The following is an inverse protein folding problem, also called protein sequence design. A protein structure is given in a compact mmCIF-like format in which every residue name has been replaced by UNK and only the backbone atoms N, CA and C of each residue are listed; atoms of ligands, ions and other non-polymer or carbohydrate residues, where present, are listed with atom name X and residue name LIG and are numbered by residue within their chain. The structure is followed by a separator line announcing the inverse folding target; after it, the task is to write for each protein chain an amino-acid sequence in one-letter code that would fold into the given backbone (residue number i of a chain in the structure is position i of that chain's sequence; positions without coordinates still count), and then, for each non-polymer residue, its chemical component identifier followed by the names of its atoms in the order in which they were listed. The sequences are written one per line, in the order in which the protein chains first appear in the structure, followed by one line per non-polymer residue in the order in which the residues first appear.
data_IF_346599504144
#
_entry.id   IF_346599504144
#
_cell.length_a   1.000
_cell.length_b   1.000
_cell.length_c   1.000
_cell.angle_alpha   90.00
_cell.angle_beta   90.00
_cell.angle_gamma   90.00
#
_symmetry.space_group_name_H-M   'P 1'
#
loop_
_entity.id
_entity.type
_entity.pdbx_description
1 polymer ?
#
# COMPACT_ATOMS: atom_id res chain seq x y z
N UNK A 1 -21.50 5.31 -11.19
CA UNK A 1 -21.74 6.23 -9.34
C UNK A 1 -21.40 5.26 -8.87
N UNK A 2 -21.47 3.54 -8.76
CA UNK A 2 -21.24 2.61 -7.51
C UNK A 2 -19.99 2.83 -6.80
N UNK A 3 -19.10 2.42 -8.04
CA UNK A 3 -17.59 2.30 -7.77
C UNK A 3 -17.24 2.92 -7.27
N UNK A 4 -16.84 4.45 -7.29
CA UNK A 4 -16.24 5.56 -6.67
C UNK A 4 -16.96 5.62 -5.86
N UNK A 5 -17.77 5.79 -4.93
CA UNK A 5 -18.53 5.69 -3.69
C UNK A 5 -17.94 4.58 -2.98
N UNK A 6 -17.81 3.80 -3.57
CA UNK A 6 -17.18 2.05 -2.92
C UNK A 6 -15.81 2.32 -2.41
N UNK A 7 -14.80 3.14 -3.82
CA UNK A 7 -13.90 3.45 -3.66
C UNK A 7 -13.22 4.24 -2.74
N UNK A 8 -13.67 5.74 -2.65
CA UNK A 8 -14.06 6.63 -1.46
C UNK A 8 -14.11 6.56 -0.03
N UNK A 9 -15.25 5.26 0.30
CA UNK A 9 -15.68 4.67 1.62
C UNK A 9 -14.61 3.98 1.89
N UNK A 10 -13.88 2.68 1.20
CA UNK A 10 -12.72 1.58 1.24
C UNK A 10 -11.39 2.77 1.70
N UNK A 11 -11.22 3.70 0.96
CA UNK A 11 -10.10 4.64 1.15
C UNK A 11 -10.31 5.18 2.73
N UNK A 12 -11.62 6.04 3.50
CA UNK A 12 -11.42 5.92 4.37
C UNK A 12 -11.75 5.20 5.68
N UNK A 13 -12.31 3.88 5.58
CA UNK A 13 -11.81 2.65 6.14
C UNK A 13 -10.69 2.45 6.43
N UNK A 14 -9.33 2.56 5.33
CA UNK A 14 -8.08 2.31 5.47
C UNK A 14 -7.08 3.15 6.41
N UNK A 15 -8.08 4.43 6.36
CA UNK A 15 -7.28 5.56 6.92
C UNK A 15 -7.64 5.45 8.37
N UNK A 16 -8.41 4.39 9.04
CA UNK A 16 -8.52 4.43 10.06
C UNK A 16 -7.44 2.79 10.54
N UNK A 17 -6.85 2.05 10.04
CA UNK A 17 -5.98 1.55 10.38
C UNK A 17 -4.26 1.68 10.95
N UNK A 18 -4.61 1.74 12.36
CA UNK A 18 -3.24 2.24 12.98
C UNK A 18 -2.24 1.42 12.47
N UNK A 19 -2.01 0.55 11.88
CA UNK A 19 -0.84 -0.15 11.38
C UNK A 19 -0.31 0.57 9.94
N UNK A 20 -1.37 0.92 9.13
CA UNK A 20 -0.82 2.01 7.56
C UNK A 20 -0.14 3.16 8.32
N UNK A 21 -0.31 3.90 9.58
CA UNK A 21 0.18 5.09 10.15
C UNK A 21 1.51 4.70 10.63
N UNK A 22 1.50 3.79 11.51
CA UNK A 22 3.25 2.88 11.66
C UNK A 22 4.34 2.86 10.52
N UNK A 23 3.11 2.36 9.45
CA UNK A 23 4.02 2.19 7.98
C UNK A 23 4.83 3.56 7.89
N UNK A 24 4.24 4.51 7.74
CA UNK A 24 4.08 5.84 7.01
C UNK A 24 5.49 6.78 7.81
N UNK A 25 4.98 5.98 9.57
CA UNK A 25 6.18 7.00 10.76
C UNK A 25 7.42 5.98 10.59
N UNK A 26 7.24 4.45 10.01
CA UNK A 26 8.91 4.03 9.84
C UNK A 26 9.68 4.53 8.33
N UNK A 27 8.95 4.78 7.37
CA UNK A 27 9.22 5.25 6.22
C UNK A 27 9.71 6.65 6.74
N UNK A 28 9.75 7.64 7.19
CA UNK A 28 9.85 8.96 7.49
C UNK A 28 11.12 8.60 8.55
N UNK A 29 10.68 8.25 9.92
CA UNK A 29 12.08 7.63 10.90
C UNK A 29 13.46 7.29 10.60
N UNK A 30 12.96 6.11 9.15
CA UNK A 30 13.99 5.68 8.82
C UNK A 30 15.04 6.69 7.83
N UNK A 31 14.25 7.43 7.15
CA UNK A 31 14.81 8.49 6.51
C UNK A 31 15.10 9.43 7.61
N UNK A 32 14.78 10.14 8.27
CA UNK A 32 15.54 11.30 9.60
C UNK A 32 16.76 10.77 9.98
N UNK A 33 16.62 9.27 10.40
CA UNK A 33 17.60 8.69 10.99
C UNK A 33 19.09 8.12 9.90
N UNK A 34 18.59 8.29 8.86
CA UNK A 34 20.24 8.16 8.26
C UNK A 34 20.27 9.53 7.49
N UNK A 35 19.48 10.08 7.83
CA UNK A 35 19.95 11.87 7.20
C UNK A 35 20.98 12.30 8.32
N UNK A 36 20.62 11.76 9.44
CA UNK A 36 21.07 12.39 11.10
C UNK A 36 22.73 12.01 10.94
N UNK A 37 22.99 10.16 10.38
CA UNK A 37 23.72 9.14 10.75
C UNK A 37 24.68 9.94 9.83
N UNK A 38 24.16 9.57 8.35
CA UNK A 38 25.22 10.29 7.08
C UNK A 38 26.00 11.72 7.24
N UNK A 39 24.84 12.21 7.07
CA UNK A 39 25.18 13.75 6.11
C UNK A 39 24.78 13.83 4.73
N UNK A 40 24.69 12.85 3.88
CA UNK A 40 24.65 12.95 2.93
C UNK A 40 23.40 11.92 2.39
N UNK A 41 22.69 13.24 1.41
CA UNK A 41 21.34 12.40 0.64
C UNK A 41 21.93 11.65 -0.58
N UNK A 42 22.63 11.63 -0.88
CA UNK A 42 22.83 10.70 -2.09
C UNK A 42 23.06 9.33 -1.28
N UNK A 43 22.99 9.21 -0.39
CA UNK A 43 23.38 7.82 0.66
C UNK A 43 22.09 7.43 1.32
N UNK A 44 21.36 8.42 2.03
CA UNK A 44 20.02 8.25 2.14
C UNK A 44 19.15 7.63 1.12
N UNK A 45 19.46 8.28 -0.20
CA UNK A 45 18.61 7.67 -0.91
C UNK A 45 18.66 6.19 -1.76
N UNK A 46 19.90 5.93 -1.70
CA UNK A 46 20.70 4.59 -2.26
C UNK A 46 20.02 3.94 -1.01
N UNK A 47 20.14 3.87 0.18
CA UNK A 47 19.77 3.18 1.03
C UNK A 47 18.01 3.05 1.10
N UNK A 48 17.49 3.93 1.09
CA UNK A 48 16.19 4.34 0.92
C UNK A 48 15.70 2.90 -0.05
N UNK A 49 16.14 3.43 -1.59
CA UNK A 49 16.14 2.03 -2.60
C UNK A 49 15.92 0.69 -1.62
N UNK A 50 17.18 0.58 -1.22
CA UNK A 50 17.15 -1.14 -0.84
C UNK A 50 16.36 -1.23 -0.04
N UNK A 51 15.81 -0.05 0.72
CA UNK A 51 14.44 -0.92 2.23
C UNK A 51 13.05 -0.97 1.34
N UNK A 52 12.73 0.09 0.17
CA UNK A 52 11.65 0.34 -0.92
C UNK A 52 11.48 -1.06 -0.87
N UNK A 53 12.54 -1.57 -1.92
CA UNK A 53 13.12 -2.66 -2.59
C UNK A 53 12.14 -4.17 -1.88
N UNK A 54 12.82 -4.25 -0.54
CA UNK A 54 12.32 -5.63 0.45
C UNK A 54 10.78 -4.59 1.43
N UNK A 55 10.81 -3.71 1.79
CA UNK A 55 9.55 -3.47 3.02
C UNK A 55 8.60 -3.27 2.04
N UNK A 56 8.14 -2.47 0.85
CA UNK A 56 7.25 -2.12 -0.06
C UNK A 56 6.38 -3.13 -0.20
N UNK A 57 6.70 -4.29 -0.96
CA UNK A 57 6.42 -5.62 -1.16
C UNK A 57 5.88 -6.27 -0.11
N UNK A 58 6.34 -6.61 1.15
CA UNK A 58 5.92 -7.36 1.79
C UNK A 58 4.57 -6.73 2.64
N UNK A 59 4.63 -5.40 3.02
CA UNK A 59 3.67 -4.58 3.08
C UNK A 59 2.18 -4.72 2.23
N UNK A 60 2.74 -4.35 1.15
CA UNK A 60 1.37 -4.47 0.03
C UNK A 60 0.90 -5.46 -0.10
N UNK A 61 1.98 -6.75 -0.16
CA UNK A 61 1.43 -8.34 0.06
C UNK A 61 0.79 -8.49 1.43
N UNK A 62 1.01 -8.02 2.30
CA UNK A 62 0.10 -8.66 3.63
C UNK A 62 -0.94 -8.04 3.74
N UNK A 63 -1.34 -6.74 3.80
CA UNK A 63 -2.00 -6.05 3.17
C UNK A 63 -3.40 -6.08 2.53
N UNK A 64 -2.53 -6.71 0.88
CA UNK A 64 -3.40 -6.94 0.16
C UNK A 64 -3.94 -8.35 0.51
N UNK A 65 -3.38 -9.12 1.24
CA UNK A 65 -4.06 -10.30 1.32
C UNK A 65 -5.53 -10.32 2.56
N UNK A 66 -4.92 -9.63 3.42
CA UNK A 66 -5.70 -9.56 4.74
C UNK A 66 -6.93 -8.58 4.32
N UNK A 67 -6.88 -7.61 3.33
CA UNK A 67 -7.80 -6.51 2.99
C UNK A 67 -8.71 -7.45 1.75
N UNK A 68 -8.12 -8.26 1.19
CA UNK A 68 -9.03 -9.08 0.46
C UNK A 68 -10.46 -10.25 1.12
N UNK A 69 -9.47 -11.08 2.19
CA UNK A 69 -10.04 -11.96 3.87
C UNK A 69 -11.40 -11.06 4.57
N UNK A 70 -10.45 -10.33 4.90
CA UNK A 70 -11.58 -9.45 5.92
C UNK A 70 -12.60 -9.13 5.45
N UNK A 71 -12.44 -9.10 3.82
CA UNK A 71 -13.88 -8.42 3.30
C UNK A 71 -15.27 -9.63 2.61
N UNK A 72 -14.88 -11.16 2.80
CA UNK A 72 -15.46 -11.73 2.35
C UNK A 72 -17.15 -12.07 2.98
N UNK A 73 -16.99 -11.47 4.37
CA UNK A 73 -18.18 -11.34 5.23
C UNK A 73 -19.35 -10.40 4.24
N UNK A 74 -18.36 -9.24 4.51
CA UNK A 74 -19.13 -8.34 3.88
C UNK A 74 -19.44 -7.87 2.34
N UNK A 75 -18.72 -8.85 1.70
CA UNK A 75 -18.86 -8.65 0.44
C UNK A 75 -20.17 -10.01 0.01
N UNK A 76 -20.49 -10.53 0.95
CA UNK A 76 -21.60 -11.85 0.77
C UNK A 76 -22.50 -10.76 1.20
N UNK A 77 -22.61 -10.41 2.35
CA UNK A 77 -23.80 -9.01 2.58
C UNK A 77 -24.15 -7.98 1.63
N UNK A 78 -23.08 -7.66 0.61
CA UNK A 78 -23.19 -6.87 -0.18
C UNK A 78 -23.60 -7.50 -1.42
N UNK A 79 -24.14 -8.94 -1.73
CA UNK A 79 -23.93 -9.32 -3.13
C UNK A 79 -25.77 -9.49 -2.64
N UNK A 80 -26.61 -9.57 -1.52
CA UNK A 80 -27.53 -8.78 -1.20
C UNK A 80 -28.46 -7.93 -2.00
N UNK A 81 -27.57 -6.98 -2.21
CA UNK A 81 -27.66 -5.83 -3.22
C UNK A 81 -27.20 -6.04 -4.33
N UNK A 82 -27.81 -5.41 -5.57
CA UNK A 82 -27.78 -5.52 -6.56
C UNK A 82 -26.01 -5.14 -7.26
N UNK A 83 -25.38 -5.13 -6.85
CA UNK A 83 -23.72 -4.61 -6.74
C UNK A 83 -23.00 -6.05 -7.93
N UNK A 84 -22.28 -5.70 -8.66
CA UNK A 84 -21.77 -6.52 -9.69
C UNK A 84 -20.00 -6.83 -8.92
N UNK A 85 -20.21 -8.94 -8.77
CA UNK A 85 -18.80 -8.88 -7.53
C UNK A 85 -17.50 -8.10 -8.68
N UNK A 86 -17.34 -7.68 -9.97
CA UNK A 86 -16.39 -7.54 -10.40
C UNK A 86 -16.31 -6.13 -9.68
N UNK A 87 -17.13 -5.30 -9.71
CA UNK A 87 -16.50 -3.75 -9.45
C UNK A 87 -16.26 -4.01 -7.89
N UNK A 88 -16.98 -4.66 -6.85
CA UNK A 88 -16.33 -4.66 -5.49
C UNK A 88 -15.03 -5.35 -5.36
N UNK A 89 -14.48 -6.24 -6.18
CA UNK A 89 -12.77 -6.46 -6.30
C UNK A 89 -12.06 -5.32 -6.64
N UNK A 90 -12.21 -4.46 -7.92
CA UNK A 90 -11.86 -3.77 -8.29
C UNK A 90 -11.79 -2.54 -7.81
N UNK A 91 -12.89 -2.07 -7.01
CA UNK A 91 -13.05 -0.68 -5.85
C UNK A 91 -12.14 -1.08 -4.84
N UNK A 92 -12.09 -2.19 -4.20
CA UNK A 92 -11.49 -2.89 -2.78
C UNK A 92 -9.72 -2.53 -3.20
N UNK A 93 -9.25 -3.30 -4.37
CA UNK A 93 -7.85 -2.81 -5.03
C UNK A 93 -7.70 -1.84 -5.18
N UNK A 94 -8.22 -0.48 -6.28
CA UNK A 94 -8.22 0.43 -6.45
C UNK A 94 -7.74 1.21 -4.89
N UNK A 95 -8.45 0.81 -3.98
CA UNK A 95 -8.01 1.95 -2.86
C UNK A 95 -6.90 1.41 -1.89
N UNK A 96 -6.60 -0.06 -1.93
CA UNK A 96 -5.67 -0.49 -1.27
C UNK A 96 -4.28 -0.21 -1.76
N UNK A 97 -4.57 -0.21 -3.22
CA UNK A 97 -3.28 0.09 -4.06
C UNK A 97 -2.70 1.66 -4.19
N UNK A 98 -3.73 2.34 -4.38
CA UNK A 98 -3.76 3.98 -4.16
C UNK A 98 -3.64 4.57 -2.88
N UNK A 99 -3.92 3.84 -1.93
CA UNK A 99 -3.87 4.25 -0.24
C UNK A 99 -2.45 4.13 0.10
N UNK A 100 -1.85 2.73 0.11
CA UNK A 100 -0.32 2.11 0.21
C UNK A 100 0.51 2.73 -0.60
N UNK A 101 0.23 3.04 -1.96
CA UNK A 101 0.91 4.52 -2.97
C UNK A 101 1.23 5.77 -2.15
N UNK A 102 -0.16 6.03 -1.85
CA UNK A 102 -0.14 7.72 -1.41
C UNK A 102 0.56 7.97 -0.34
N UNK A 103 0.67 6.88 1.06
CA UNK A 103 1.38 6.85 2.02
C UNK A 103 3.17 6.50 2.05
N UNK A 104 3.05 5.40 0.96
CA UNK A 104 4.47 5.45 0.59
C UNK A 104 5.45 7.04 -0.08
N UNK A 105 4.32 7.77 -1.00
CA UNK A 105 4.83 8.77 -1.96
C UNK A 105 5.04 9.60 -0.75
N UNK A 106 3.84 10.13 0.45
CA UNK A 106 4.19 10.81 1.47
C UNK A 106 5.36 10.64 2.78
N UNK A 107 5.49 9.31 3.07
CA UNK A 107 6.66 8.65 3.68
C UNK A 107 7.84 9.26 3.30
N UNK A 108 8.38 9.32 1.79
CA UNK A 108 9.69 8.72 1.66
C UNK A 108 9.79 10.57 0.68
N UNK A 109 8.81 11.15 0.48
CA UNK A 109 8.84 12.72 -0.37
C UNK A 109 8.96 13.81 0.43
N UNK A 110 8.26 13.49 1.86
CA UNK A 110 7.88 14.54 3.26
C UNK A 110 9.45 14.92 3.26
N UNK A 111 9.86 14.28 4.08
CA UNK A 111 11.47 14.45 4.63
C UNK A 111 12.41 14.99 3.71
N UNK A 112 12.34 14.70 1.91
CA UNK A 112 13.72 14.67 1.24
C UNK A 112 13.03 16.35 0.46
N UNK A 113 11.85 16.56 0.48
CA UNK A 113 11.53 17.49 -0.07
C UNK A 113 12.50 18.72 -0.88
N UNK A 114 12.84 19.21 0.54
CA UNK A 114 13.90 20.72 0.20
C UNK A 114 15.24 19.98 -0.97
N UNK A 115 15.54 18.66 -1.06
CA UNK A 115 16.98 17.64 -2.01
C UNK A 115 15.98 17.22 -3.03
N UNK A 116 14.92 17.87 -3.71
CA UNK A 116 14.50 16.99 -4.93
C UNK A 116 15.39 17.03 -5.84
N UNK A 117 15.50 15.62 -6.78
CA UNK A 117 16.46 15.19 -7.74
C UNK A 117 15.67 14.24 -8.21
N UNK A 118 16.55 13.71 -9.44
CA UNK A 118 16.20 13.05 -10.46
C UNK A 118 16.41 11.29 -9.67
N UNK A 119 17.03 11.11 -8.98
CA UNK A 119 17.19 9.90 -7.84
C UNK A 119 16.27 10.06 -7.11
N UNK A 120 15.93 11.07 -6.57
CA UNK A 120 14.52 11.35 -5.48
C UNK A 120 13.71 10.39 -6.50
N UNK A 121 12.90 11.09 -7.14
CA UNK A 121 11.85 10.75 -8.46
C UNK A 121 11.40 9.30 -9.06
N UNK A 122 12.87 8.86 -9.20
CA UNK A 122 12.81 7.09 -9.68
C UNK A 122 12.45 6.96 -8.27
N UNK A 123 12.97 6.72 -6.91
CA UNK A 123 12.63 6.07 -5.90
C UNK A 123 11.10 6.35 -5.56
N UNK A 124 10.84 7.35 -5.63
CA UNK A 124 9.34 7.71 -5.43
C UNK A 124 8.62 6.73 -6.59
N UNK A 125 8.80 7.41 -7.93
CA UNK A 125 7.96 6.62 -8.44
C UNK A 125 7.96 4.62 -8.60
N UNK A 126 9.40 3.76 -8.58
CA UNK A 126 9.56 2.82 -8.40
C UNK A 126 8.99 2.67 -6.85
N UNK A 127 8.59 3.26 -5.85
CA UNK A 127 7.85 2.40 -4.79
C UNK A 127 6.72 2.57 -4.74
N UNK A 128 5.53 3.45 -5.42
CA UNK A 128 4.20 3.55 -5.92
C UNK A 128 4.31 2.47 -7.15
N UNK A 129 5.20 1.78 -7.79
CA UNK A 129 4.95 0.71 -9.04
C UNK A 129 4.74 -0.59 -8.05
N UNK A 130 5.95 -0.54 -7.32
CA UNK A 130 5.69 -1.49 -6.46
C UNK A 130 4.58 -2.27 -5.92
N UNK A 131 4.30 -0.76 -5.15
CA UNK A 131 2.73 -0.92 -4.08
C UNK A 131 1.60 -1.48 -5.22
N UNK A 132 1.39 -1.01 -6.12
CA UNK A 132 0.31 -1.38 -7.23
C UNK A 132 0.94 -2.66 -7.75
N UNK A 133 2.19 -3.25 -7.81
CA UNK A 133 2.41 -4.77 -8.63
C UNK A 133 1.54 -5.72 -7.23
N UNK A 134 2.50 -5.15 -5.85
CA UNK A 134 2.17 -6.22 -4.81
C UNK A 134 0.78 -6.61 -4.71
N UNK A 135 0.24 -5.21 -4.24
CA UNK A 135 -1.17 -5.45 -4.18
C UNK A 135 -1.93 -6.16 -5.43
N UNK A 136 -1.76 -6.02 -6.60
CA UNK A 136 -2.64 -6.66 -7.67
C UNK A 136 -2.12 -8.29 -7.36
N UNK A 137 -1.09 -8.30 -7.10
CA UNK A 137 -0.49 -9.69 -6.93
C UNK A 137 -1.60 -10.49 -5.44
N UNK A 138 -1.91 -9.73 -4.66
CA UNK A 138 -1.81 -10.41 -3.22
C UNK A 138 -3.29 -10.57 -3.11
N UNK A 139 -4.27 -9.59 -4.24
CA UNK A 139 -5.47 -9.93 -4.88
C UNK A 139 -5.80 -10.96 -5.32
N UNK A 140 -5.13 -11.37 -6.77
CA UNK A 140 -4.64 -12.35 -7.29
C UNK A 140 -4.69 -13.56 -6.57
N UNK A 141 -3.80 -13.51 -5.67
CA UNK A 141 -3.75 -14.72 -4.45
C UNK A 141 -5.27 -15.05 -4.14
N UNK A 142 -5.26 -13.99 -3.46
CA UNK A 142 -6.55 -13.94 -2.72
C UNK A 142 -7.82 -14.60 -3.51
N UNK A 143 -8.22 -14.48 -4.53
CA UNK A 143 -8.89 -15.00 -5.91
C UNK A 143 -8.76 -16.54 -6.03
N UNK A 144 -7.16 -16.47 -6.04
CA UNK A 144 -7.05 -18.02 -6.34
C UNK A 144 -6.65 -19.15 -5.11
N UNK A 145 -7.47 -18.67 -4.31
CA UNK A 145 -6.76 -20.03 -2.67
C UNK A 145 -8.53 -19.13 -2.07
N UNK A 146 -9.23 -19.52 -2.18
CA UNK A 146 -10.54 -19.67 -1.32
C UNK A 146 -10.13 -20.08 -0.09
N UNK A 147 -9.32 -20.96 0.67
CA UNK A 147 -9.31 -21.18 2.11
C UNK A 147 -8.41 -20.47 2.72
N UNK A 148 -9.19 -20.25 3.91
CA UNK A 148 -8.58 -19.28 5.12
C UNK A 148 -7.53 -20.03 5.76
N UNK A 149 -7.45 -21.40 5.70
CA UNK A 149 -6.59 -22.26 6.46
C UNK A 149 -4.96 -22.36 5.45
N UNK A 150 -4.96 -21.82 4.71
CA UNK A 150 -3.38 -22.00 3.76
C UNK A 150 -2.87 -20.96 3.89
N UNK A 151 -3.31 -19.56 4.17
CA UNK A 151 -2.80 -18.41 3.96
C UNK A 151 -1.59 -17.56 5.31
N UNK A 152 -2.27 -18.34 6.91
CA UNK A 152 -2.01 -18.59 8.07
C UNK A 152 -1.46 -19.80 9.04
N UNK A 153 -1.28 -20.60 8.36
CA UNK A 153 -1.20 -21.73 8.74
C UNK A 153 0.57 -22.71 7.99
#
# INVERSE_FOLDING_TARGET
MELAKLFLFELKNLSRIKWLWIYLLLLIGSEVAFLKLTGDVSKVITSMLTITLIVVPVIASLFGVVYYYDSQNFVKLLVSQPIERWKVILGRYLSLGVYLSFLYFLGVFLPLISHVSWELLLLVSAGVFLSLIFSSLSFLVGVLVDDRAKGVS
#
